data_IF_923061567081
#
_entry.id   IF_923061567081
#
_cell.length_a   1.000
_cell.length_b   1.000
_cell.length_c   1.000
_cell.angle_alpha   90.00
_cell.angle_beta   90.00
_cell.angle_gamma   90.00
#
_symmetry.space_group_name_H-M   'P 1'
#
loop_
_entity.id
_entity.type
_entity.pdbx_description
1 polymer ?
#
# COMPACT_ATOMS: atom_id res chain seq x y z
N UNK A 1 -20.19 19.56 -2.27
CA UNK A 1 -18.88 19.21 -2.36
C UNK A 1 -18.44 17.89 -3.15
N UNK A 2 -17.61 17.71 -3.84
CA UNK A 2 -16.92 16.30 -4.23
C UNK A 2 -16.39 15.57 -3.68
N UNK A 3 -16.27 14.27 -3.35
CA UNK A 3 -14.90 13.50 -3.19
C UNK A 3 -14.43 12.89 -4.37
N UNK A 4 -12.89 13.09 -4.08
CA UNK A 4 -12.18 12.25 -5.04
C UNK A 4 -11.16 11.91 -4.08
N UNK A 5 -11.67 10.26 -4.39
CA UNK A 5 -10.64 8.78 -3.87
C UNK A 5 -9.44 9.25 -4.10
N UNK A 6 -9.09 9.36 -4.88
CA UNK A 6 -7.68 9.38 -5.69
C UNK A 6 -7.11 10.86 -4.86
N UNK A 7 -7.38 11.93 -4.68
CA UNK A 7 -6.95 12.95 -4.38
C UNK A 7 -7.27 12.54 -3.06
N UNK A 8 -8.22 12.34 -2.30
CA UNK A 8 -8.06 12.22 -0.87
C UNK A 8 -7.17 10.67 -0.50
N UNK A 9 -6.68 10.11 -1.12
CA UNK A 9 -5.47 8.90 -0.69
C UNK A 9 -4.36 9.57 -0.65
N UNK A 10 -4.46 10.27 -1.69
CA UNK A 10 -2.60 11.11 -1.87
C UNK A 10 -2.52 11.62 -0.42
N UNK A 11 -3.57 12.26 -0.22
CA UNK A 11 -3.08 14.09 0.65
C UNK A 11 -3.05 12.84 1.80
N UNK A 12 -3.87 11.26 2.27
CA UNK A 12 -3.56 10.94 3.59
C UNK A 12 -1.96 9.99 2.96
N UNK A 13 -1.57 10.27 2.46
CA UNK A 13 -0.69 9.21 2.50
C UNK A 13 0.95 10.29 2.41
N UNK A 14 0.46 11.76 1.77
CA UNK A 14 1.47 12.60 2.17
C UNK A 14 1.72 12.65 3.55
N UNK A 15 0.59 13.07 4.22
CA UNK A 15 0.94 13.53 5.21
C UNK A 15 0.68 12.90 6.69
N UNK A 16 0.98 11.67 6.50
CA UNK A 16 0.88 10.60 7.20
C UNK A 16 2.27 9.71 7.40
N UNK A 17 2.89 9.70 8.65
CA UNK A 17 4.41 8.81 8.74
C UNK A 17 3.96 6.98 9.10
N UNK A 18 2.44 6.73 9.65
CA UNK A 18 2.44 5.64 9.53
C UNK A 18 2.47 5.22 7.75
N UNK A 19 2.45 3.58 7.79
CA UNK A 19 1.92 2.78 6.87
C UNK A 19 0.87 2.95 6.24
N UNK A 20 0.53 3.17 5.42
CA UNK A 20 -0.45 3.60 4.20
C UNK A 20 -0.33 2.29 3.21
N UNK A 21 -1.02 1.07 2.43
CA UNK A 21 -1.06 0.79 1.70
C UNK A 21 -2.41 0.41 1.54
N UNK A 22 -2.58 0.36 0.11
CA UNK A 22 -4.03 0.11 -1.03
C UNK A 22 -3.24 -0.44 -1.66
N UNK A 23 -4.72 -1.70 -1.46
CA UNK A 23 -4.55 -2.80 -2.65
C UNK A 23 -5.85 -3.10 -3.76
N UNK A 24 -5.92 -3.06 -5.22
CA UNK A 24 -6.86 -3.52 -5.08
C UNK A 24 -7.89 -4.62 -5.44
N UNK A 25 -8.79 -4.76 -6.30
CA UNK A 25 -9.71 -6.18 -5.83
C UNK A 25 -8.83 -7.05 -5.97
N UNK A 26 -7.87 -7.33 -6.75
CA UNK A 26 -6.80 -8.21 -7.10
C UNK A 26 -5.86 -8.16 -5.82
N UNK A 27 -5.67 -7.39 -5.76
CA UNK A 27 -4.32 -7.99 -4.19
C UNK A 27 -3.14 -7.32 -4.60
N UNK A 28 -3.25 -6.29 -6.01
CA UNK A 28 -2.39 -5.49 -6.58
C UNK A 28 -2.19 -4.19 -5.56
N UNK A 29 -0.65 -3.75 -5.21
CA UNK A 29 -0.33 -2.99 -4.58
C UNK A 29 -0.52 -1.19 -5.66
N UNK A 30 -1.33 -0.36 -5.00
CA UNK A 30 -1.58 0.64 -5.60
C UNK A 30 -1.09 1.78 -5.34
N UNK A 31 -1.20 1.82 -3.79
CA UNK A 31 -0.61 3.10 -3.16
C UNK A 31 0.63 2.55 -2.04
N UNK A 32 1.43 3.23 -1.54
CA UNK A 32 2.50 2.68 -0.97
C UNK A 32 3.24 4.20 -0.38
N UNK A 33 3.11 4.20 0.70
CA UNK A 33 3.61 5.53 1.17
C UNK A 33 5.12 5.27 1.94
N UNK A 34 5.78 6.33 2.51
CA UNK A 34 7.12 6.49 2.72
C UNK A 34 6.89 5.49 4.07
N UNK A 35 6.11 5.80 4.92
CA UNK A 35 5.41 5.09 6.06
C UNK A 35 6.16 3.58 5.80
N UNK A 36 5.36 3.23 4.47
CA UNK A 36 5.47 1.79 4.41
C UNK A 36 7.04 1.59 3.56
N UNK A 37 7.62 1.96 3.12
CA UNK A 37 8.86 2.03 2.99
C UNK A 37 9.79 1.36 3.79
N UNK A 38 9.68 2.68 4.89
CA UNK A 38 10.40 2.38 6.18
C UNK A 38 10.13 1.06 7.18
N UNK A 39 9.00 0.85 7.32
CA UNK A 39 8.08 -0.30 7.76
C UNK A 39 8.57 -1.77 7.55
N UNK A 40 8.53 -1.58 6.00
CA UNK A 40 8.85 -3.39 5.26
C UNK A 40 10.01 -2.66 4.44
N UNK A 41 10.27 -1.93 4.34
CA UNK A 41 11.29 -2.26 3.47
C UNK A 41 11.65 -1.75 2.16
N UNK A 42 10.58 -1.89 1.17
CA UNK A 42 10.71 -1.91 -0.22
C UNK A 42 10.54 -0.13 -0.52
N UNK A 43 10.93 -0.01 -1.40
CA UNK A 43 10.40 1.26 -2.04
C UNK A 43 9.23 1.45 -2.66
N UNK A 44 8.41 3.00 -2.77
CA UNK A 44 7.10 2.66 -3.70
C UNK A 44 7.52 2.00 -5.10
N UNK A 45 8.36 2.47 -5.90
CA UNK A 45 8.60 1.77 -7.05
C UNK A 45 8.81 0.40 -6.91
N UNK A 46 9.44 -0.12 -5.71
CA UNK A 46 9.11 -1.54 -6.03
C UNK A 46 8.18 -2.44 -5.63
N UNK A 47 7.57 -1.85 -4.78
CA UNK A 47 6.07 -2.04 -4.23
C UNK A 47 4.49 -2.23 -5.40
N UNK A 48 4.78 -0.84 -5.37
CA UNK A 48 3.58 -0.77 -6.54
C UNK A 48 3.52 -1.57 -7.56
N UNK A 49 2.23 -2.42 -8.03
CA UNK A 49 2.22 -2.85 -9.20
C UNK A 49 2.51 -4.41 -8.55
N UNK A 50 3.02 -4.85 -7.84
CA UNK A 50 3.28 -6.39 -6.89
C UNK A 50 2.36 -6.59 -6.03
N UNK A 51 2.41 -8.11 -5.92
CA UNK A 51 1.01 -8.38 -4.98
C UNK A 51 1.39 -8.33 -3.74
N UNK A 52 0.06 -8.12 -2.81
CA UNK A 52 0.25 -7.90 -1.49
C UNK A 52 0.74 -8.74 -0.64
N UNK A 53 1.03 -10.03 -1.19
CA UNK A 53 1.55 -10.85 -0.27
C UNK A 53 3.11 -10.61 -0.62
N UNK A 54 3.43 -9.67 -1.17
CA UNK A 54 4.80 -8.95 -0.73
C UNK A 54 5.24 -9.05 0.76
N UNK A 55 4.20 -8.53 1.78
CA UNK A 55 4.23 -8.12 2.60
C UNK A 55 3.51 -9.01 3.79
N UNK A 56 2.98 -10.09 3.13
CA UNK A 56 2.12 -11.04 4.17
C UNK A 56 3.37 -11.89 4.54
N UNK A 57 3.53 -12.19 5.75
CA UNK A 57 3.79 -13.42 6.04
C UNK A 57 3.64 -14.23 5.41
N UNK A 58 4.44 -15.75 4.73
CA UNK A 58 4.26 -17.04 3.83
C UNK A 58 3.29 -17.80 4.44
N UNK A 59 3.46 -17.45 6.12
CA UNK A 59 2.36 -19.14 7.17
C UNK A 59 1.24 -18.36 6.52
N UNK A 60 0.32 -17.20 6.23
CA UNK A 60 -0.57 -16.26 6.68
C UNK A 60 -0.86 -16.87 4.53
N UNK A 61 -0.43 -16.62 3.75
CA UNK A 61 -1.00 -15.74 2.30
C UNK A 61 -1.70 -17.59 1.90
N UNK A 62 -1.56 -18.97 2.64
CA UNK A 62 -2.29 -19.79 2.10
C UNK A 62 -3.62 -19.73 2.98
N UNK A 63 -4.02 -18.82 3.78
CA UNK A 63 -5.51 -18.62 4.59
C UNK A 63 -6.27 -18.57 3.27
N UNK A 64 -6.05 -17.98 2.55
CA UNK A 64 -7.19 -17.38 1.84
C UNK A 64 -7.41 -17.95 0.63
#
# INVERSE_FOLDING_TARGET
>A
MEFDPAHFAERLVSGMSDAIIYADAEGMIRVWNRGATRIFGFSEAEAVGRSLDLIIPENLRERH
#
